data_IF_241354729642
#
_entry.id   IF_241354729642
#
_cell.length_a   1.000
_cell.length_b   1.000
_cell.length_c   1.000
_cell.angle_alpha   90.00
_cell.angle_beta   90.00
_cell.angle_gamma   90.00
#
_symmetry.space_group_name_H-M   'P 1'
#
loop_
_entity.id
_entity.type
_entity.pdbx_description
1 polymer ?
#
# COMPACT_ATOMS: atom_id res chain seq x y z
N UNK A 1 0.59 8.61 6.23
CA UNK A 1 0.68 7.67 6.14
C UNK A 1 2.14 6.27 5.93
N UNK A 2 1.97 5.41 6.77
CA UNK A 2 3.37 4.32 6.38
C UNK A 2 2.95 3.05 5.75
N UNK A 3 3.72 3.05 5.02
CA UNK A 3 3.10 1.82 4.20
C UNK A 3 4.15 1.29 3.40
N UNK A 4 4.38 -0.12 3.35
CA UNK A 4 5.31 -1.29 2.73
C UNK A 4 4.71 -2.40 2.29
N UNK A 5 5.42 -3.22 2.13
CA UNK A 5 4.49 -4.77 1.94
C UNK A 5 4.02 -5.45 2.04
N UNK A 6 3.60 -5.34 3.19
CA UNK A 6 2.95 -6.00 4.14
C UNK A 6 1.33 -5.24 4.49
N UNK A 7 1.67 -3.57 3.43
CA UNK A 7 0.40 -3.11 3.28
C UNK A 7 -0.67 -3.86 2.10
N UNK A 8 -1.49 -4.63 2.24
CA UNK A 8 -2.22 -5.47 1.36
C UNK A 8 -3.62 -5.25 1.08
N UNK A 9 -4.31 -5.57 0.01
CA UNK A 9 -5.57 -5.59 0.23
C UNK A 9 -6.46 -4.24 0.45
N UNK A 10 -7.52 -4.45 1.84
CA UNK A 10 -7.90 -2.87 2.73
C UNK A 10 -6.90 -2.03 3.14
N UNK A 11 -5.93 -2.51 3.28
CA UNK A 11 -4.90 -1.32 3.56
C UNK A 11 -4.20 -1.06 2.39
N UNK A 12 -4.27 -1.32 0.98
CA UNK A 12 -4.42 -0.51 -0.13
C UNK A 12 -5.55 0.56 -0.54
N UNK A 13 -6.59 -0.38 -0.39
CA UNK A 13 -8.15 0.52 -0.60
C UNK A 13 -8.29 1.80 0.12
N UNK A 14 -7.52 1.56 1.03
CA UNK A 14 -7.82 2.58 2.36
C UNK A 14 -6.69 3.84 1.63
N UNK A 15 -5.23 3.68 1.34
CA UNK A 15 -3.74 3.74 0.57
C UNK A 15 -4.64 4.86 -0.33
N UNK A 16 -5.22 4.30 -1.77
CA UNK A 16 -5.83 4.76 -2.78
C UNK A 16 -6.98 5.93 -1.99
N UNK A 17 -7.89 5.31 -1.40
CA UNK A 17 -8.74 6.48 -1.39
C UNK A 17 -8.17 7.88 -0.08
N UNK A 18 -7.07 7.56 0.58
CA UNK A 18 -6.34 8.64 1.06
C UNK A 18 -5.60 9.66 0.11
N UNK A 19 -5.37 9.24 -1.09
CA UNK A 19 -4.66 9.80 -2.24
C UNK A 19 -5.75 10.78 -2.82
N UNK A 20 -6.87 10.20 -3.04
CA UNK A 20 -8.30 11.22 -4.10
C UNK A 20 -8.36 12.08 -2.60
N UNK A 21 -8.59 11.92 -1.23
CA UNK A 21 -8.96 12.42 -0.36
C UNK A 21 -8.51 13.91 -0.87
N UNK A 22 -9.56 15.30 -0.04
CA UNK A 22 -9.19 16.11 0.04
C UNK A 22 -8.35 17.39 0.36
N UNK A 23 -7.96 16.33 1.93
CA UNK A 23 -6.42 16.45 2.12
C UNK A 23 -5.17 15.50 2.17
N UNK A 24 -4.36 16.42 1.73
CA UNK A 24 -3.31 15.74 1.20
C UNK A 24 -2.36 14.41 2.06
N UNK A 25 -2.66 13.42 1.79
CA UNK A 25 -1.86 12.56 2.40
C UNK A 25 -0.57 12.17 2.01
N UNK A 26 0.34 12.35 3.00
CA UNK A 26 1.99 11.83 3.00
C UNK A 26 2.57 10.52 2.85
N UNK A 27 2.69 9.52 2.04
CA UNK A 27 2.73 8.18 1.81
C UNK A 27 4.38 8.01 2.60
N UNK A 28 5.21 6.87 3.40
CA UNK A 28 6.68 6.85 3.66
C UNK A 28 6.42 5.46 3.78
N UNK A 29 7.72 5.52 2.89
CA UNK A 29 7.64 3.58 3.19
C UNK A 29 8.39 3.19 1.79
N UNK A 30 7.52 1.90 1.56
CA UNK A 30 7.94 1.42 0.13
C UNK A 30 6.36 1.05 -0.70
N UNK A 31 6.56 0.33 -1.70
CA UNK A 31 5.22 0.31 -2.35
C UNK A 31 4.51 -0.78 -1.18
N UNK A 32 2.81 -0.29 -1.78
CA UNK A 32 2.20 -1.57 -1.14
C UNK A 32 2.30 -2.79 -1.71
N UNK A 33 1.95 -4.14 -1.80
CA UNK A 33 1.74 -4.97 -2.33
C UNK A 33 1.31 -5.12 -3.52
N UNK A 34 -0.11 -4.48 -3.78
CA UNK A 34 -0.59 -4.91 -5.01
C UNK A 34 -1.51 -6.09 -5.50
N UNK A 35 -2.28 -6.33 -4.77
CA UNK A 35 -3.25 -7.22 -4.70
C UNK A 35 -4.49 -6.52 -3.42
N UNK A 36 -5.12 -5.92 -4.35
CA UNK A 36 -6.44 -4.87 -3.81
C UNK A 36 -7.81 -5.50 -4.10
N UNK A 37 -7.26 -6.49 -5.27
CA UNK A 37 -8.47 -7.18 -5.69
C UNK A 37 -9.08 -8.22 -4.27
N UNK A 38 -10.53 -8.13 -3.82
CA UNK A 38 -11.13 -8.90 -2.97
C UNK A 38 -11.36 -10.81 -3.97
N UNK A 39 -11.29 -11.72 -3.39
CA UNK A 39 -11.24 -12.83 -3.75
C UNK A 39 -12.03 -13.64 -4.55
N UNK A 40 -12.80 -13.98 -5.97
CA UNK A 40 -13.52 -14.30 -6.19
C UNK A 40 -14.05 -15.73 -6.17
N UNK A 41 -13.85 -16.35 -4.96
CA UNK A 41 -14.15 -17.62 -4.79
C UNK A 41 -14.94 -18.83 -5.80
N UNK A 42 -14.26 -19.88 -6.19
CA UNK A 42 -15.56 -20.45 -6.82
C UNK A 42 -14.92 -22.22 -6.68
N UNK A 43 -15.79 -22.73 -7.21
CA UNK A 43 -16.03 -24.23 -7.34
C UNK A 43 -16.29 -24.70 -8.40
N UNK A 44 -15.21 -25.69 -8.96
CA UNK A 44 -15.58 -26.72 -9.69
C UNK A 44 -16.19 -27.92 -9.70
N UNK A 45 -16.88 -28.76 -10.56
CA UNK A 45 -18.10 -29.60 -10.54
C UNK A 45 -17.10 -30.76 -9.89
N UNK A 46 -15.64 -31.21 -10.20
CA UNK A 46 -14.67 -31.86 -9.61
C UNK A 46 -14.68 -31.46 -8.28
N UNK A 47 -14.99 -31.16 -7.66
CA UNK A 47 -14.45 -30.56 -6.37
C UNK A 47 -13.39 -29.64 -5.65
N UNK A 48 -12.53 -29.15 -7.07
CA UNK A 48 -11.38 -28.12 -6.68
C UNK A 48 -12.46 -26.38 -6.24
N UNK A 49 -11.56 -26.25 -5.69
CA UNK A 49 -11.47 -24.51 -5.42
C UNK A 49 -10.43 -23.56 -6.31
N UNK A 50 -11.03 -22.91 -6.70
CA UNK A 50 -10.23 -21.64 -6.98
C UNK A 50 -10.84 -20.20 -6.72
N UNK A 51 -9.58 -19.22 -7.08
CA UNK A 51 -9.95 -17.64 -6.75
C UNK A 51 -9.82 -16.99 -7.92
N UNK A 52 -10.65 -16.07 -8.23
CA UNK A 52 -10.30 -14.76 -9.27
C UNK A 52 -10.04 -13.64 -8.67
N UNK A 53 -9.72 -12.57 -9.09
CA UNK A 53 -9.85 -11.23 -9.03
C UNK A 53 -11.10 -10.77 -9.30
N UNK A 54 -12.24 -10.32 -8.08
CA UNK A 54 -13.00 -10.13 -8.75
C UNK A 54 -13.53 -8.18 -9.24
N UNK A 55 -12.22 -7.44 -8.98
CA UNK A 55 -12.65 -6.36 -9.37
C UNK A 55 -11.19 -5.69 -9.68
N UNK A 56 -11.08 -4.65 -10.22
CA UNK A 56 -10.10 -3.56 -10.57
C UNK A 56 -10.09 -2.36 -10.12
N UNK A 57 -9.47 -1.38 -9.24
CA UNK A 57 -9.61 -0.15 -8.80
C UNK A 57 -8.56 1.12 -9.49
N UNK A 58 -9.45 1.84 -9.89
CA UNK A 58 -9.04 2.60 -11.01
C UNK A 58 -8.65 4.13 -10.74
N UNK A 59 -7.85 4.46 -10.81
CA UNK A 59 -7.08 6.22 -10.44
C UNK A 59 -8.12 6.99 -11.70
N UNK A 60 -8.65 7.65 -10.75
CA UNK A 60 -9.96 9.07 -11.82
C UNK A 60 -9.45 9.89 -12.75
N UNK A 61 -7.49 9.73 -12.60
CA UNK A 61 -7.06 10.67 -13.39
C UNK A 61 -6.72 9.80 -15.02
N UNK A 62 -6.65 8.93 -14.93
CA UNK A 62 -6.21 8.12 -16.48
C UNK A 62 -6.28 6.53 -16.25
N UNK A 63 -7.14 5.92 -15.51
CA UNK A 63 -7.98 4.84 -15.41
C UNK A 63 -7.04 3.44 -15.50
N UNK A 64 -5.87 3.88 -14.16
CA UNK A 64 -4.65 2.52 -14.25
C UNK A 64 -4.91 2.31 -12.99
N UNK A 65 -4.95 0.95 -12.77
CA UNK A 65 -4.58 0.19 -11.96
C UNK A 65 -3.43 -0.18 -11.22
N UNK A 66 -3.00 -0.19 -9.35
CA UNK A 66 -1.59 -0.51 -8.96
C UNK A 66 -1.72 -1.94 -8.72
N UNK A 67 -2.35 -2.88 -9.47
CA UNK A 67 -2.25 -4.53 -9.11
C UNK A 67 -0.71 -4.67 -9.72
N UNK A 68 -0.17 -5.85 -9.30
CA UNK A 68 0.95 -5.95 -8.89
C UNK A 68 2.21 -5.50 -8.55
N UNK A 69 2.07 -3.77 -9.29
CA UNK A 69 3.64 -3.11 -8.65
C UNK A 69 2.94 -2.68 -7.33
N UNK A 70 1.71 -2.10 -6.72
CA UNK A 70 1.70 -1.34 -5.61
C UNK A 70 1.37 -0.07 -5.73
N UNK A 71 1.19 0.80 -4.50
CA UNK A 71 1.22 1.93 -4.36
C UNK A 71 2.10 2.28 -4.30
N UNK A 72 2.91 3.39 -5.24
CA UNK A 72 4.10 4.09 -4.77
C UNK A 72 4.21 5.20 -3.34
N UNK A 73 5.16 4.65 -2.22
CA UNK A 73 5.20 6.03 -1.59
C UNK A 73 5.71 7.59 -2.18
N UNK A 74 5.75 8.55 -1.67
CA UNK A 74 5.93 9.68 -1.64
C UNK A 74 7.11 10.26 -1.67
N UNK A 75 7.72 9.49 -0.01
CA UNK A 75 9.32 9.16 0.40
C UNK A 75 9.12 7.61 0.60
N UNK A 76 10.64 7.64 0.09
CA UNK A 76 10.57 5.88 -0.36
C UNK A 76 12.18 6.04 0.76
N UNK A 77 12.16 5.25 1.84
CA UNK A 77 12.89 4.56 3.11
C UNK A 77 13.08 3.49 2.87
N UNK A 78 13.69 2.80 3.72
CA UNK A 78 14.11 1.94 4.09
C UNK A 78 13.05 0.23 4.76
N UNK A 79 13.33 -0.90 4.32
CA UNK A 79 12.83 -1.75 4.98
C UNK A 79 12.45 -2.13 5.96
N UNK A 80 11.69 -2.31 6.21
CA UNK A 80 11.65 -2.05 8.08
C UNK A 80 11.89 -3.59 8.77
N UNK A 81 11.53 -4.83 8.09
CA UNK A 81 11.96 -6.14 8.11
C UNK A 81 13.70 -6.27 8.49
N UNK A 82 13.76 -5.44 6.97
CA UNK A 82 15.46 -5.66 6.80
C UNK A 82 16.41 -4.79 7.74
N UNK A 83 15.95 -3.67 8.61
CA UNK A 83 16.27 -2.89 9.28
C UNK A 83 16.26 -3.23 10.75
N UNK A 84 14.79 -4.00 11.21
CA UNK A 84 15.13 -4.22 12.48
C UNK A 84 16.00 -5.82 12.34
N UNK A 85 16.14 -6.80 11.64
CA UNK A 85 16.92 -7.76 11.28
C UNK A 85 18.37 -6.73 12.01
N UNK A 86 19.04 -5.71 11.12
CA UNK A 86 20.05 -5.46 11.13
C UNK A 86 20.57 -4.33 12.76
N UNK A 87 19.25 -4.48 13.59
CA UNK A 87 19.46 -3.79 15.01
C UNK A 87 19.72 -2.33 14.62
N UNK A 88 18.97 -1.68 13.32
CA UNK A 88 18.81 -0.46 13.23
C UNK A 88 17.50 0.69 13.24
N UNK A 89 17.60 1.77 13.07
CA UNK A 89 16.28 2.33 13.48
C UNK A 89 15.03 2.14 12.17
N UNK A 90 13.87 2.16 12.93
CA UNK A 90 12.79 2.30 11.80
C UNK A 90 12.96 4.01 11.32
N UNK A 91 13.90 3.71 9.72
CA UNK A 91 13.62 4.87 9.02
C UNK A 91 12.39 5.60 8.54
N UNK A 92 11.13 4.48 8.38
CA UNK A 92 10.13 5.17 7.96
C UNK A 92 9.22 5.87 8.82
N UNK A 93 9.34 5.69 10.56
CA UNK A 93 8.96 6.41 11.73
C UNK A 93 9.80 7.49 11.50
N UNK A 94 11.28 7.42 11.80
CA UNK A 94 11.70 8.69 12.09
C UNK A 94 11.40 9.55 10.21
N UNK A 95 11.37 9.54 9.28
CA UNK A 95 11.02 10.17 8.19
C UNK A 95 9.52 11.11 8.41
N UNK A 96 8.32 10.07 9.13
CA UNK A 96 7.17 10.77 9.67
C UNK A 96 6.83 11.60 10.34
N UNK A 97 8.24 11.68 11.27
CA UNK A 97 8.23 12.76 12.54
C UNK A 97 8.93 13.91 12.08
N UNK A 98 9.91 13.83 11.32
CA UNK A 98 10.86 14.97 10.55
C UNK A 98 9.64 15.75 9.65
N UNK A 99 9.07 14.95 8.72
CA UNK A 99 7.74 15.56 8.22
C UNK A 99 6.81 16.76 8.79
N UNK A 100 6.11 15.97 9.74
CA UNK A 100 5.24 16.16 11.04
C UNK A 100 5.95 17.94 11.59
N UNK A 101 7.08 17.51 11.93
CA UNK A 101 7.98 18.19 12.31
C UNK A 101 8.57 20.04 11.63
N UNK A 102 8.40 19.64 10.27
CA UNK A 102 8.38 20.73 9.36
C UNK A 102 7.13 21.17 8.86
N UNK A 103 5.87 20.71 8.82
CA UNK A 103 4.55 21.42 9.12
C UNK A 103 4.30 21.88 9.57
N UNK A 104 4.81 21.75 11.04
CA UNK A 104 4.46 22.32 11.92
C UNK A 104 5.06 23.76 12.56
N UNK A 105 5.91 24.45 11.37
CA UNK A 105 6.75 25.31 11.71
C UNK A 105 5.89 26.70 10.49
#
# INVERSE_FOLDING_TARGET
MLTGGETYSAGETLTQALIQGPARTVRIGQNTQGVFSDVLERILPNGWTFGLPNEEYLTPSDGKTFDGEGIPPDVRTGNFVQEMAKGTHDSAFAQALAVIRCQAK
#
